data_IF_253527952897
#
_entry.id   IF_253527952897
#
_cell.length_a   1.000
_cell.length_b   1.000
_cell.length_c   1.000
_cell.angle_alpha   90.00
_cell.angle_beta   90.00
_cell.angle_gamma   90.00
#
_symmetry.space_group_name_H-M   'P 1'
#
loop_
_entity.id
_entity.type
_entity.pdbx_description
1 polymer ?
#
# COMPACT_ATOMS: atom_id res chain seq x y z
N UNK A 1 -12.43 -29.94 8.05
CA UNK A 1 -12.82 -28.88 9.57
C UNK A 1 -13.26 -27.35 8.74
N UNK A 2 -13.90 -26.65 9.47
CA UNK A 2 -14.52 -25.26 8.64
C UNK A 2 -13.58 -24.70 9.51
N UNK A 3 -13.09 -23.77 8.62
CA UNK A 3 -12.31 -22.67 9.50
C UNK A 3 -12.94 -21.58 9.80
N UNK A 4 -12.61 -21.31 11.62
CA UNK A 4 -12.80 -19.83 12.03
C UNK A 4 -12.95 -19.13 11.04
N UNK A 5 -13.93 -18.06 11.40
CA UNK A 5 -13.91 -16.45 10.53
C UNK A 5 -12.92 -15.86 10.80
N UNK A 6 -12.39 -15.59 11.74
CA UNK A 6 -11.05 -15.53 12.63
C UNK A 6 -9.99 -15.60 11.62
N UNK A 7 -9.72 -17.38 11.42
CA UNK A 7 -8.79 -17.81 10.58
C UNK A 7 -8.64 -17.24 9.10
N UNK A 8 -10.02 -17.49 8.75
CA UNK A 8 -9.81 -17.08 7.59
C UNK A 8 -10.22 -15.51 7.24
N UNK A 9 -10.15 -15.12 8.26
CA UNK A 9 -9.95 -13.43 8.05
C UNK A 9 -8.41 -12.95 7.96
N UNK A 10 -7.64 -13.79 8.60
CA UNK A 10 -6.22 -13.91 8.98
C UNK A 10 -5.35 -14.47 7.75
N UNK A 11 -5.77 -15.27 7.36
CA UNK A 11 -5.31 -16.01 5.84
C UNK A 11 -5.52 -14.53 4.85
N UNK A 12 -7.10 -14.06 4.65
CA UNK A 12 -6.93 -13.08 3.42
C UNK A 12 -6.32 -11.79 3.75
N UNK A 13 -6.06 -11.40 4.75
CA UNK A 13 -5.14 -10.55 5.16
C UNK A 13 -3.63 -10.52 4.96
N UNK A 14 -3.19 -11.77 5.33
CA UNK A 14 -2.02 -12.03 4.59
C UNK A 14 -1.93 -12.12 3.83
N UNK A 15 -2.53 -12.79 2.59
CA UNK A 15 -2.37 -12.87 1.28
C UNK A 15 -2.54 -11.52 0.46
N UNK A 16 -3.54 -10.69 1.07
CA UNK A 16 -3.32 -9.19 0.59
C UNK A 16 -2.55 -8.56 0.66
N UNK A 17 -1.80 -8.73 2.19
CA UNK A 17 -0.98 -7.77 2.43
C UNK A 17 0.72 -7.90 1.08
N UNK A 18 0.34 -9.42 0.56
CA UNK A 18 1.84 -9.93 0.44
C UNK A 18 1.46 -9.25 -1.09
N UNK A 19 0.49 -9.36 -1.44
CA UNK A 19 0.36 -9.21 -3.36
C UNK A 19 0.58 -7.72 -2.74
N UNK A 20 -0.01 -6.74 -2.02
CA UNK A 20 0.14 -5.39 -1.93
C UNK A 20 0.88 -4.77 -1.59
N UNK A 21 2.06 -5.70 -1.37
CA UNK A 21 3.71 -5.47 -0.66
C UNK A 21 4.52 -5.59 -2.08
N UNK A 22 4.33 -6.56 -2.84
CA UNK A 22 4.98 -7.08 -3.79
C UNK A 22 4.28 -6.17 -5.26
N UNK A 23 3.75 -6.00 -5.25
CA UNK A 23 3.20 -4.70 -5.75
C UNK A 23 3.57 -3.32 -5.71
N UNK A 24 3.99 -3.08 -4.96
CA UNK A 24 4.09 -1.68 -4.34
C UNK A 24 5.67 -1.73 -4.90
N UNK A 25 6.47 -2.78 -4.43
CA UNK A 25 7.61 -2.63 -4.69
C UNK A 25 7.95 -2.90 -6.69
N UNK A 26 7.23 -3.74 -7.01
CA UNK A 26 7.16 -3.63 -8.86
C UNK A 26 6.78 -2.17 -9.47
N UNK A 27 5.62 -1.16 -8.48
CA UNK A 27 5.29 -0.18 -9.11
C UNK A 27 6.80 1.00 -9.02
N UNK A 28 7.41 0.88 -7.51
CA UNK A 28 8.38 1.55 -7.48
C UNK A 28 9.52 1.50 -8.47
N UNK A 29 9.63 0.22 -8.65
CA UNK A 29 11.09 -0.30 -9.02
C UNK A 29 10.95 -0.37 -10.76
N UNK A 30 9.72 -0.50 -11.62
CA UNK A 30 9.64 -0.80 -13.04
C UNK A 30 8.96 0.37 -13.42
N UNK A 31 7.64 0.46 -12.98
CA UNK A 31 6.46 1.44 -13.22
C UNK A 31 7.04 3.15 -12.84
N UNK A 32 7.52 3.76 -12.19
CA UNK A 32 7.79 4.84 -11.63
C UNK A 32 8.97 5.52 -12.55
N UNK A 33 10.12 4.83 -12.48
CA UNK A 33 11.33 5.17 -13.81
C UNK A 33 10.80 5.40 -15.21
N UNK A 34 9.44 4.88 -15.38
CA UNK A 34 8.62 4.91 -16.97
C UNK A 34 8.37 6.74 -17.20
N UNK A 35 7.82 7.24 -15.98
CA UNK A 35 7.17 8.19 -15.95
C UNK A 35 7.90 9.74 -15.09
N UNK A 36 8.73 9.38 -14.38
CA UNK A 36 9.49 9.97 -13.58
C UNK A 36 11.41 10.05 -13.57
N UNK A 37 12.13 10.19 -14.26
CA UNK A 37 13.20 9.91 -14.80
C UNK A 37 14.70 11.38 -13.92
N UNK A 38 15.54 11.02 -13.09
CA UNK A 38 16.16 11.99 -13.07
C UNK A 38 17.60 11.96 -13.18
N UNK A 39 18.28 12.78 -14.01
CA UNK A 39 19.73 12.96 -14.36
C UNK A 39 20.04 14.40 -13.26
N UNK A 40 21.32 13.82 -13.19
CA UNK A 40 22.23 14.94 -12.23
C UNK A 40 22.66 16.01 -12.94
N UNK A 41 22.06 16.04 -14.48
CA UNK A 41 22.61 17.10 -15.25
C UNK A 41 21.16 18.06 -15.83
N UNK A 42 20.17 17.14 -15.96
CA UNK A 42 18.63 17.77 -16.05
C UNK A 42 17.88 18.06 -15.09
N UNK A 43 18.03 17.51 -13.90
CA UNK A 43 17.31 17.64 -12.88
C UNK A 43 16.12 16.23 -13.09
N UNK A 44 14.65 16.35 -12.50
CA UNK A 44 13.99 15.27 -12.51
C UNK A 44 12.99 16.03 -13.78
N UNK A 45 12.74 14.85 -14.61
CA UNK A 45 11.71 15.14 -15.70
C UNK A 45 10.51 14.21 -15.68
N UNK A 46 9.21 15.19 -15.41
CA UNK A 46 8.39 14.32 -15.45
C UNK A 46 7.50 13.74 -16.70
N UNK A 47 7.00 12.72 -17.08
CA UNK A 47 6.08 12.55 -18.76
C UNK A 47 4.83 12.06 -17.92
N UNK A 48 3.91 12.98 -18.01
CA UNK A 48 2.50 13.09 -17.93
C UNK A 48 1.75 11.67 -18.78
N UNK A 49 2.56 11.96 -20.26
CA UNK A 49 2.15 10.86 -21.06
C UNK A 49 1.85 9.30 -20.28
N UNK A 50 3.27 8.76 -20.17
CA UNK A 50 3.68 7.75 -19.86
C UNK A 50 3.06 7.34 -18.48
N UNK A 51 2.44 8.04 -17.37
CA UNK A 51 2.03 8.29 -16.36
C UNK A 51 0.80 7.88 -16.66
N UNK A 52 -0.44 9.12 -17.30
CA UNK A 52 -1.55 8.47 -17.78
C UNK A 52 -1.91 7.27 -18.54
N UNK A 53 -1.04 6.97 -19.37
CA UNK A 53 -0.78 5.26 -19.91
C UNK A 53 -0.69 4.15 -18.69
N UNK A 54 -0.12 3.92 -18.15
CA UNK A 54 0.17 2.94 -16.90
C UNK A 54 -1.03 3.22 -15.83
N UNK A 55 -1.53 4.25 -15.87
CA UNK A 55 -2.71 4.31 -14.69
C UNK A 55 -2.77 3.27 -13.78
N UNK A 56 -1.65 2.71 -13.17
CA UNK A 56 -1.56 1.67 -12.36
C UNK A 56 -2.86 2.06 -11.29
N UNK A 57 -3.23 3.23 -10.26
CA UNK A 57 -4.60 3.35 -9.60
C UNK A 57 -5.59 2.54 -10.09
N UNK A 58 -5.49 2.57 -11.51
CA UNK A 58 -7.67 2.36 -11.86
C UNK A 58 -7.21 0.50 -12.35
N UNK A 59 -6.09 0.60 -12.90
CA UNK A 59 -5.74 -1.00 -13.81
C UNK A 59 -5.59 -1.54 -12.57
N UNK A 60 -4.97 -1.74 -12.00
CA UNK A 60 -4.36 -2.41 -10.86
C UNK A 60 -4.69 -2.21 -9.01
N UNK A 61 -4.47 -0.93 -8.34
CA UNK A 61 -4.85 -0.64 -7.37
C UNK A 61 -6.40 -0.79 -7.12
N UNK A 62 -7.44 -0.24 -7.90
CA UNK A 62 -8.59 -0.05 -7.20
C UNK A 62 -9.04 -1.41 -6.76
N UNK A 63 -8.73 -2.69 -7.82
CA UNK A 63 -9.22 -3.97 -7.46
C UNK A 63 -8.17 -4.67 -6.56
N UNK A 64 -7.51 -4.64 -5.94
CA UNK A 64 -6.25 -5.10 -5.02
C UNK A 64 -6.06 -4.74 -4.12
N UNK A 65 -6.14 -3.26 -3.76
CA UNK A 65 -6.34 -3.02 -2.54
C UNK A 65 -7.20 -2.17 -2.02
N UNK A 66 -7.40 -0.71 -2.98
CA UNK A 66 -8.64 0.29 -2.65
C UNK A 66 -9.52 -0.69 -1.51
N UNK A 67 -10.76 -1.60 -2.39
CA UNK A 67 -11.50 -2.02 -1.36
C UNK A 67 -10.95 -2.99 -0.51
N UNK A 68 -10.31 -4.12 -0.95
CA UNK A 68 -10.09 -5.00 -0.46
C UNK A 68 -9.65 -4.84 1.16
N UNK A 69 -8.11 -4.34 0.67
CA UNK A 69 -7.68 -4.82 1.92
C UNK A 69 -7.35 -3.54 2.78
N UNK A 70 -8.76 -2.19 2.33
CA UNK A 70 -9.63 -1.77 3.16
C UNK A 70 -10.47 -2.43 4.15
N UNK A 71 -11.35 -2.72 3.58
CA UNK A 71 -11.64 -3.65 4.36
C UNK A 71 -11.40 -4.76 5.08
N UNK A 72 -10.49 -5.93 4.82
CA UNK A 72 -9.96 -6.65 5.20
C UNK A 72 -8.54 -5.84 6.83
N UNK A 73 -8.29 -4.80 6.49
CA UNK A 73 -7.77 -4.13 7.29
C UNK A 73 -8.97 -3.90 8.74
N UNK A 74 -9.62 -3.15 8.55
CA UNK A 74 -10.82 -2.14 9.46
C UNK A 74 -11.60 -3.37 9.89
N UNK A 75 -11.95 -5.36 9.34
CA UNK A 75 -12.51 -6.17 10.08
C UNK A 75 -11.15 -6.75 10.94
N UNK A 76 -9.54 -6.56 10.46
CA UNK A 76 -8.33 -6.92 11.21
C UNK A 76 -7.95 -6.40 12.44
N UNK A 77 -8.47 -5.14 12.67
CA UNK A 77 -8.47 -4.40 13.52
C UNK A 77 -9.70 -4.57 14.90
N UNK A 78 -10.82 -5.03 14.33
CA UNK A 78 -11.51 -5.87 15.10
C UNK A 78 -11.67 -6.65 15.86
N UNK A 79 -11.18 -7.81 14.64
CA UNK A 79 -10.80 -9.40 15.49
C UNK A 79 -9.63 -9.13 16.16
N UNK A 80 -8.58 -8.27 15.77
CA UNK A 80 -7.55 -8.54 16.39
C UNK A 80 -7.85 -8.02 18.09
N UNK A 81 -8.76 -7.09 18.37
CA UNK A 81 -9.01 -6.56 19.78
C UNK A 81 -9.62 -7.26 20.89
N UNK A 82 -9.71 -8.74 19.99
CA UNK A 82 -10.80 -9.86 20.39
C UNK A 82 -10.25 -11.11 20.60
N UNK A 83 -8.95 -10.60 19.69
CA UNK A 83 -7.68 -11.95 20.39
C UNK A 83 -7.16 -12.35 21.34
N UNK A 84 -6.92 -13.83 21.40
CA UNK A 84 -5.56 -14.15 22.44
C UNK A 84 -4.60 -13.50 22.53
N UNK A 85 -3.63 -13.34 23.68
CA UNK A 85 -2.12 -12.90 23.58
C UNK A 85 -1.52 -13.73 23.18
N UNK A 86 -0.39 -14.44 22.57
CA UNK A 86 0.39 -13.46 21.76
C UNK A 86 -0.25 -13.03 20.97
N UNK A 87 -0.92 -13.93 19.97
CA UNK A 87 -1.82 -13.49 18.79
C UNK A 87 -1.90 -11.96 18.46
N UNK A 88 -2.71 -11.42 19.52
CA UNK A 88 -3.53 -9.80 19.33
C UNK A 88 -2.56 -8.95 19.53
N UNK A 89 -1.35 -9.32 20.14
CA UNK A 89 -0.26 -8.27 19.87
C UNK A 89 0.63 -7.70 18.03
N UNK A 90 0.40 -8.55 18.22
CA UNK A 90 1.26 -8.69 15.97
C UNK A 90 0.33 -8.60 14.93
N UNK A 91 -1.03 -8.99 15.52
CA UNK A 91 -2.18 -9.24 14.79
C UNK A 91 -2.76 -7.52 14.66
N UNK A 92 -2.93 -6.89 15.83
CA UNK A 92 -3.11 -5.45 16.27
C UNK A 92 -1.76 -4.51 15.54
N UNK A 93 -0.70 -4.85 15.50
CA UNK A 93 0.64 -4.37 14.79
C UNK A 93 0.38 -4.26 13.36
N UNK A 94 0.14 -5.48 12.52
CA UNK A 94 -0.15 -5.60 11.39
C UNK A 94 -1.28 -4.64 10.74
N UNK A 95 -2.37 -4.87 11.25
CA UNK A 95 -3.92 -4.15 11.54
C UNK A 95 -3.81 -2.61 11.54
N UNK A 96 -2.88 -2.08 12.79
CA UNK A 96 -2.08 -0.29 12.92
C UNK A 96 -1.52 0.02 11.81
N UNK A 97 -0.13 -0.99 11.04
CA UNK A 97 0.31 -0.31 10.07
C UNK A 97 -0.22 -0.20 8.19
N UNK A 98 -1.59 -1.43 8.64
CA UNK A 98 -1.86 -1.13 7.12
C UNK A 98 -3.09 -0.20 7.24
N UNK A 99 -3.67 0.81 8.25
CA UNK A 99 -4.38 1.50 8.65
C UNK A 99 -3.81 2.49 8.26
N UNK A 100 -2.35 2.96 8.98
CA UNK A 100 -1.64 3.69 8.20
C UNK A 100 -1.54 4.39 6.76
N UNK A 101 -1.52 3.03 6.30
CA UNK A 101 -1.19 3.01 4.83
C UNK A 101 -2.40 3.50 4.11
N UNK A 102 -3.31 2.91 4.42
CA UNK A 102 -4.92 3.87 4.11
C UNK A 102 -5.03 5.10 4.09
N UNK A 103 -4.54 5.49 5.67
CA UNK A 103 -4.69 6.59 5.77
C UNK A 103 -3.92 7.43 4.93
N UNK A 104 -2.26 7.49 4.46
CA UNK A 104 -1.76 7.78 3.28
C UNK A 104 -2.33 7.87 2.46
N UNK A 105 -2.87 6.81 1.41
CA UNK A 105 -3.26 6.37 0.41
C UNK A 105 -4.36 7.36 0.08
N UNK A 106 -5.70 7.69 0.93
CA UNK A 106 -6.91 8.20 0.53
C UNK A 106 -6.46 9.15 0.71
N UNK A 107 -5.65 10.25 2.15
CA UNK A 107 -5.30 11.21 2.55
C UNK A 107 -4.41 12.13 1.20
N UNK A 108 -3.36 11.35 0.65
CA UNK A 108 -2.26 11.97 -0.41
C UNK A 108 -2.08 11.24 -1.65
N UNK A 109 -2.01 9.98 -1.38
CA UNK A 109 -1.00 9.82 -2.49
C UNK A 109 -2.79 9.24 -4.09
N UNK A 110 -3.48 9.25 -3.76
CA UNK A 110 -4.39 8.77 -4.46
C UNK A 110 -4.70 10.70 -5.24
N UNK A 111 -5.50 11.46 -4.35
CA UNK A 111 -5.92 12.91 -4.45
C UNK A 111 -4.29 13.35 -5.36
N UNK A 112 -3.43 13.35 -5.21
CA UNK A 112 -1.81 13.95 -5.73
C UNK A 112 -1.89 13.24 -6.72
N UNK A 113 -2.07 11.83 -7.21
CA UNK A 113 -2.05 11.24 -8.89
C UNK A 113 -3.02 11.93 -9.28
N UNK A 114 -4.31 12.25 -8.86
CA UNK A 114 -5.32 12.76 -9.66
C UNK A 114 -5.13 13.67 -10.19
N UNK A 115 -4.26 14.44 -9.55
CA UNK A 115 -3.70 15.96 -9.32
C UNK A 115 -2.65 16.13 -10.64
N UNK A 116 -1.18 14.85 -10.50
CA UNK A 116 -0.78 15.15 -11.92
C UNK A 116 -0.69 14.60 -12.71
N UNK A 117 -2.30 13.75 -12.73
CA UNK A 117 -2.59 13.79 -14.32
C UNK A 117 -3.55 14.10 -14.67
N UNK A 118 -3.83 15.43 -14.31
CA UNK A 118 -4.77 16.56 -14.89
C UNK A 118 -3.75 17.42 -15.95
N UNK A 119 -4.11 17.67 -16.90
CA UNK A 119 -3.60 18.72 -17.42
C UNK A 119 -3.54 19.97 -17.21
N UNK A 120 -2.26 21.00 -16.87
CA UNK A 120 -2.61 22.38 -16.84
C UNK A 120 -2.62 22.33 -15.67
N UNK A 121 -2.92 21.50 -14.79
CA UNK A 121 -3.13 21.95 -13.49
C UNK A 121 -1.77 22.43 -12.45
N UNK A 122 -0.44 21.90 -13.26
CA UNK A 122 0.84 22.08 -12.50
C UNK A 122 1.82 22.22 -13.74
N UNK A 123 2.75 23.58 -13.92
CA UNK A 123 3.71 23.49 -14.39
C UNK A 123 4.75 22.45 -14.43
N UNK A 124 5.47 22.11 -15.60
CA UNK A 124 6.35 20.71 -15.40
C UNK A 124 6.97 21.06 -14.23
N UNK A 125 7.90 21.70 -14.00
CA UNK A 125 9.06 22.05 -12.84
C UNK A 125 7.92 21.36 -11.42
N UNK A 126 6.89 22.24 -11.29
CA UNK A 126 5.97 21.97 -10.24
C UNK A 126 4.94 20.34 -10.22
N UNK A 127 5.24 19.71 -11.40
CA UNK A 127 4.76 18.47 -11.19
C UNK A 127 5.82 17.53 -11.08
N UNK A 128 7.52 17.84 -11.66
CA UNK A 128 8.09 17.00 -11.51
C UNK A 128 8.11 16.89 -9.52
N UNK A 129 8.61 18.31 -8.99
CA UNK A 129 8.40 18.22 -7.65
C UNK A 129 7.53 17.77 -6.81
N UNK A 130 6.38 17.53 -7.39
CA UNK A 130 5.04 16.69 -6.44
C UNK A 130 5.36 15.25 -6.89
N UNK A 131 6.02 15.04 -8.42
CA UNK A 131 6.03 13.33 -8.07
C UNK A 131 7.11 12.69 -7.58
N UNK A 132 8.27 13.99 -7.27
CA UNK A 132 9.19 13.38 -6.59
C UNK A 132 8.76 12.67 -4.86
N UNK A 133 7.88 14.16 -4.44
CA UNK A 133 7.95 13.95 -3.22
C UNK A 133 6.68 12.85 -2.69
N UNK A 134 5.70 12.37 -4.18
CA UNK A 134 4.85 11.49 -4.01
C UNK A 134 6.09 9.90 -4.10
N UNK A 135 7.25 9.85 -4.81
CA UNK A 135 7.57 8.90 -4.39
C UNK A 135 7.83 8.68 -3.18
N UNK A 136 8.96 9.82 -2.80
CA UNK A 136 9.96 9.83 -1.19
C UNK A 136 8.78 9.44 -0.01
N UNK A 137 7.77 9.88 -0.32
CA UNK A 137 6.70 9.87 0.82
C UNK A 137 6.14 7.95 0.49
N UNK A 138 6.10 7.43 -0.66
CA UNK A 138 6.15 6.36 -1.27
C UNK A 138 6.74 5.18 -0.55
N UNK A 139 8.16 5.51 -0.20
CA UNK A 139 8.96 4.79 0.59
C UNK A 139 8.37 4.08 2.17
N UNK A 140 7.79 5.31 2.59
CA UNK A 140 7.05 5.32 4.05
C UNK A 140 5.67 4.56 3.96
N UNK A 141 5.15 4.54 3.14
CA UNK A 141 4.08 4.05 2.81
C UNK A 141 4.43 2.91 2.57
N UNK A 142 5.36 1.64 1.82
CA UNK A 142 5.67 0.70 1.36
C UNK A 142 6.23 0.00 2.54
N UNK A 143 7.30 0.93 3.63
CA UNK A 143 7.63 0.38 4.77
C UNK A 143 6.54 0.23 5.60
N UNK A 144 5.24 0.34 5.90
CA UNK A 144 4.27 0.32 6.66
C UNK A 144 3.75 -0.77 5.98
N UNK A 145 2.94 -1.25 4.44
CA UNK A 145 2.66 -1.87 4.09
C UNK A 145 4.08 -3.48 4.65
N UNK A 146 5.15 -3.33 4.76
CA UNK A 146 5.88 -4.58 4.64
C UNK A 146 6.07 -4.96 6.07
N UNK A 147 6.25 -3.71 6.97
CA UNK A 147 5.58 -3.97 8.84
C UNK A 147 4.34 -4.54 8.97
N UNK A 148 3.40 -4.33 8.01
CA UNK A 148 1.90 -5.01 8.44
C UNK A 148 1.97 -6.44 7.84
N UNK A 149 2.62 -7.03 7.03
CA UNK A 149 3.14 -7.97 6.10
C UNK A 149 3.46 -9.14 7.46
N UNK A 150 4.58 -8.64 7.27
CA UNK A 150 5.60 -8.90 8.15
C UNK A 150 4.55 -9.57 9.75
N UNK A 151 4.30 -8.78 10.26
CA UNK A 151 3.39 -8.64 11.62
C UNK A 151 2.57 -9.34 11.53
N UNK A 152 1.50 -9.54 10.38
CA UNK A 152 0.52 -10.39 9.99
C UNK A 152 1.50 -12.23 9.89
N UNK A 153 2.39 -12.09 9.40
CA UNK A 153 2.60 -13.49 8.91
C UNK A 153 3.99 -13.88 10.26
N UNK A 154 3.63 -12.90 10.94
CA UNK A 154 4.06 -13.41 12.84
C UNK A 154 3.18 -13.83 13.31
N UNK A 155 2.02 -13.25 13.22
CA UNK A 155 0.21 -13.22 14.30
C UNK A 155 -0.18 -14.85 13.22
N UNK A 156 -0.05 -14.58 12.10
CA UNK A 156 -0.30 -16.29 11.75
C UNK A 156 0.10 -17.54 12.32
N UNK A 157 1.76 -17.29 11.85
CA UNK A 157 2.39 -18.40 13.06
C UNK A 157 1.86 -18.60 14.29
N UNK A 158 1.63 -17.22 15.27
CA UNK A 158 1.29 -17.18 16.56
C UNK A 158 -0.58 -18.23 16.41
N UNK A 159 -1.10 -18.19 15.63
CA UNK A 159 -2.16 -19.12 15.15
C UNK A 159 -2.23 -19.73 15.53
N UNK A 160 -1.14 -20.92 14.68
CA UNK A 160 -0.97 -22.38 14.35
C UNK A 160 -0.16 -22.66 15.63
N UNK A 161 0.95 -22.24 16.13
CA UNK A 161 1.59 -22.52 17.65
C UNK A 161 0.33 -22.62 18.53
N UNK A 162 -0.88 -22.08 18.79
CA UNK A 162 -1.84 -22.25 19.95
C UNK A 162 -3.11 -23.03 19.71
N UNK A 163 -2.74 -23.57 18.40
CA UNK A 163 -3.95 -24.99 18.23
C UNK A 163 -3.27 -26.31 18.48
#
# INVERSE_FOLDING_TARGET
MPYSISETLLWLFAINLGIAAGAGFYETRIVVPQWLTGSQETGYHWNRAAAVDANVGLRFWSFVTTLPLTLLTLASLIAATLAPLPLKGWWLLAATAALFDRLMTFGYFIPTMLGLMQADRYSNTEAALKALQWVQLGYLRHAALLIAFLATLKAFAEFYLSR
#
